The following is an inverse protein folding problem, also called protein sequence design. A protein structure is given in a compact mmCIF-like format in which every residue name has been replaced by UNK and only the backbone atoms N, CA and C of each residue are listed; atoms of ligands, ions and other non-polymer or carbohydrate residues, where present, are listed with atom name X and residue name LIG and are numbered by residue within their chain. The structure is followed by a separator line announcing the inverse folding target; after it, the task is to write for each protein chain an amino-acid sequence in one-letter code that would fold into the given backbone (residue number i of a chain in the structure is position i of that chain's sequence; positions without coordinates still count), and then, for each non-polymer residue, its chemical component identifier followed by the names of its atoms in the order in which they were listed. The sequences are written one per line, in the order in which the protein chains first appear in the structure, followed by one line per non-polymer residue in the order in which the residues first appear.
data_IF_822278458103
#
_entry.id   IF_822278458103
#
_cell.length_a   1.000
_cell.length_b   1.000
_cell.length_c   1.000
_cell.angle_alpha   90.00
_cell.angle_beta   90.00
_cell.angle_gamma   90.00
#
_symmetry.space_group_name_H-M   'P 1'
#
loop_
_entity.id
_entity.type
_entity.pdbx_description
1 polymer ?
#
# COMPACT_ATOMS: atom_id res chain seq x y z
N UNK A 1 -15.05 0.88 27.02
CA UNK A 1 -15.18 2.12 26.78
C UNK A 1 -14.66 2.08 25.21
N UNK A 2 -14.69 2.74 24.02
CA UNK A 2 -13.98 2.47 23.00
C UNK A 2 -12.99 3.46 22.78
N UNK A 3 -11.63 3.39 22.13
CA UNK A 3 -10.53 4.67 21.76
C UNK A 3 -11.15 5.97 22.00
N UNK A 4 -12.54 6.17 21.12
CA UNK A 4 -13.09 7.54 20.46
C UNK A 4 -13.44 7.97 21.96
N UNK A 5 -13.56 7.26 22.60
CA UNK A 5 -14.96 7.60 24.38
C UNK A 5 -14.00 8.43 24.53
N UNK A 6 -12.03 7.73 25.17
CA UNK A 6 -11.24 8.31 25.64
C UNK A 6 -10.68 9.61 25.15
N UNK A 7 -10.17 9.41 24.18
CA UNK A 7 -9.12 10.34 23.19
C UNK A 7 -10.09 11.16 22.25
N UNK A 8 -11.65 11.06 22.42
CA UNK A 8 -12.18 12.12 21.25
C UNK A 8 -12.19 11.69 20.06
N UNK A 9 -12.86 12.52 19.24
CA UNK A 9 -13.09 12.58 17.84
C UNK A 9 -12.50 13.08 16.29
N UNK A 10 -12.29 12.90 15.69
CA UNK A 10 -11.55 14.37 14.23
C UNK A 10 -10.41 15.20 14.61
N UNK A 11 -10.61 16.21 14.25
CA UNK A 11 -9.60 17.43 15.02
C UNK A 11 -9.77 17.58 16.07
N UNK A 12 -10.42 17.23 17.06
CA UNK A 12 -10.17 17.23 18.80
C UNK A 12 -9.67 15.58 19.54
N UNK A 13 -9.19 14.93 18.45
CA UNK A 13 -8.93 13.87 19.22
C UNK A 13 -7.34 14.48 19.91
N UNK A 14 -6.88 13.64 20.79
CA UNK A 14 -5.83 13.83 21.85
C UNK A 14 -4.86 12.41 21.58
N UNK A 15 -3.52 12.22 21.62
CA UNK A 15 -3.17 11.16 21.86
C UNK A 15 -3.50 10.36 22.97
N UNK A 16 -3.31 8.82 22.77
CA UNK A 16 -3.55 8.21 24.03
C UNK A 16 -2.55 8.79 25.44
N UNK A 17 -1.36 9.15 24.91
CA UNK A 17 -0.19 9.55 26.04
C UNK A 17 -0.38 10.62 26.59
N UNK A 18 -1.41 12.03 26.08
CA UNK A 18 -2.34 12.70 26.79
C UNK A 18 -3.76 12.65 27.43
N UNK A 19 -4.27 11.21 27.70
CA UNK A 19 -5.36 10.86 28.32
C UNK A 19 -4.57 10.94 29.86
N UNK A 20 -5.47 11.48 30.81
CA UNK A 20 -5.39 11.31 32.38
C UNK A 20 -4.81 9.51 32.79
N UNK A 21 -3.82 9.31 33.42
CA UNK A 21 -3.63 8.10 34.06
C UNK A 21 -4.67 7.25 34.40
N UNK A 22 -5.79 7.89 35.57
CA UNK A 22 -7.01 6.71 36.32
C UNK A 22 -8.01 6.12 34.99
N UNK A 23 -8.02 7.59 33.77
CA UNK A 23 -8.79 7.12 32.96
C UNK A 23 -7.89 6.37 31.90
N UNK A 24 -7.17 6.64 31.61
CA UNK A 24 -6.17 5.53 31.03
C UNK A 24 -5.88 4.01 31.42
N UNK A 25 -5.34 3.86 32.53
CA UNK A 25 -5.36 2.91 33.61
C UNK A 25 -6.59 1.87 33.55
N UNK A 26 -7.92 2.52 33.51
CA UNK A 26 -9.40 1.91 33.89
C UNK A 26 -9.44 1.20 32.09
N UNK A 27 -8.76 1.72 30.94
CA UNK A 27 -9.54 1.34 29.73
C UNK A 27 -8.62 0.45 29.68
N UNK A 28 -7.01 0.43 29.63
CA UNK A 28 -6.18 -0.95 29.74
C UNK A 28 -5.91 -2.16 30.27
N UNK A 29 -6.95 -1.91 31.68
CA UNK A 29 -7.36 -3.02 32.67
C UNK A 29 -8.39 -3.52 32.12
N UNK A 30 -9.43 -2.85 31.54
CA UNK A 30 -10.68 -3.71 30.67
C UNK A 30 -10.40 -4.14 29.42
N UNK A 31 -9.15 -3.50 28.52
CA UNK A 31 -8.55 -4.71 27.37
C UNK A 31 -8.05 -5.54 27.80
N UNK A 32 -7.37 -5.40 28.50
CA UNK A 32 -6.71 -6.55 29.06
C UNK A 32 -6.98 -8.08 29.72
N UNK A 33 -8.46 -7.64 30.32
CA UNK A 33 -9.30 -8.28 31.06
C UNK A 33 -10.33 -9.27 30.33
N UNK A 34 -10.74 -8.34 29.05
CA UNK A 34 -11.28 -8.88 27.48
C UNK A 34 -10.62 -9.42 26.88
N UNK A 35 -9.60 -9.09 26.64
CA UNK A 35 -8.66 -10.30 26.05
C UNK A 35 -8.15 -11.71 26.83
N UNK A 36 -7.88 -11.45 28.11
CA UNK A 36 -7.60 -12.69 28.71
C UNK A 36 -8.99 -13.78 28.46
N UNK A 37 -10.27 -13.28 28.79
CA UNK A 37 -11.63 -14.15 28.33
C UNK A 37 -11.83 -14.59 27.14
N UNK A 38 -11.53 -13.62 26.26
CA UNK A 38 -11.54 -13.91 24.93
C UNK A 38 -10.67 -15.25 24.29
N UNK A 39 -9.19 -15.61 24.99
CA UNK A 39 -8.54 -16.14 24.75
C UNK A 39 -8.95 -17.34 25.71
N UNK A 40 -9.63 -17.81 26.72
CA UNK A 40 -10.18 -18.70 27.53
C UNK A 40 -10.96 -19.44 26.69
N UNK A 41 -12.19 -18.40 26.59
CA UNK A 41 -13.09 -18.93 25.74
C UNK A 41 -12.47 -19.68 24.08
N UNK A 42 -12.10 -18.85 23.56
CA UNK A 42 -11.94 -19.32 22.06
C UNK A 42 -10.71 -20.07 21.62
N UNK A 43 -9.56 -20.30 22.49
CA UNK A 43 -8.09 -21.19 22.33
C UNK A 43 -8.90 -22.62 22.70
N UNK A 44 -9.59 -22.90 23.22
CA UNK A 44 -10.37 -24.85 23.82
C UNK A 44 -11.06 -24.85 21.82
N UNK A 45 -11.46 -24.11 21.46
CA UNK A 45 -12.28 -24.17 20.48
C UNK A 45 -11.67 -24.39 19.50
N UNK A 46 -10.38 -23.44 19.36
CA UNK A 46 -9.16 -23.78 18.29
C UNK A 46 -8.88 -24.84 18.17
N UNK A 47 -8.13 -25.20 19.58
CA UNK A 47 -7.60 -26.48 19.57
C UNK A 47 -8.22 -27.62 19.45
N UNK A 48 -9.86 -27.54 19.16
CA UNK A 48 -10.26 -28.80 18.41
C UNK A 48 -10.16 -29.31 17.03
N UNK A 49 -9.66 -28.12 16.50
CA UNK A 49 -9.38 -27.63 15.01
C UNK A 49 -8.38 -28.13 14.29
N UNK A 50 -7.78 -29.37 13.75
CA UNK A 50 -6.24 -29.11 13.72
C UNK A 50 -5.62 -28.19 12.39
N UNK A 51 -6.49 -28.05 11.95
CA UNK A 51 -6.43 -26.62 10.89
C UNK A 51 -5.70 -25.88 11.32
N UNK A 52 -6.92 -25.22 12.45
CA UNK A 52 -7.06 -23.93 12.82
C UNK A 52 -5.86 -23.99 14.26
N UNK A 53 -5.67 -24.78 15.11
CA UNK A 53 -4.43 -25.11 16.31
C UNK A 53 -3.35 -25.06 15.11
N UNK A 54 -2.78 -25.54 13.62
CA UNK A 54 -1.48 -25.17 13.46
C UNK A 54 -1.26 -23.67 12.71
N UNK A 55 -2.53 -23.11 12.20
CA UNK A 55 -2.53 -22.24 11.70
C UNK A 55 -2.03 -21.00 12.75
N UNK A 56 -3.53 -21.27 14.36
CA UNK A 56 -2.74 -20.25 15.38
C UNK A 56 -1.32 -20.57 15.97
N UNK A 57 -0.98 -21.34 16.12
CA UNK A 57 0.63 -21.75 16.46
C UNK A 57 1.53 -21.12 15.81
N UNK A 58 1.63 -21.13 14.16
CA UNK A 58 2.61 -20.58 13.23
C UNK A 58 2.28 -19.18 13.00
N UNK A 59 0.98 -18.21 13.49
CA UNK A 59 0.38 -16.94 13.74
C UNK A 59 1.44 -16.57 15.11
N UNK A 60 1.18 -17.09 15.82
CA UNK A 60 2.12 -16.98 17.67
C UNK A 60 3.70 -16.53 17.64
N UNK A 61 3.92 -17.58 16.43
CA UNK A 61 5.57 -17.66 16.23
C UNK A 61 5.89 -16.87 15.23
N UNK A 62 4.91 -16.26 14.38
CA UNK A 62 5.23 -15.38 13.25
C UNK A 62 5.38 -14.15 14.47
N UNK A 63 4.49 -13.83 15.20
CA UNK A 63 4.49 -12.58 15.73
C UNK A 63 5.57 -12.05 16.29
N UNK A 64 5.96 -13.01 17.34
CA UNK A 64 7.49 -12.83 17.90
C UNK A 64 8.66 -12.55 16.61
N UNK A 65 8.69 -12.95 15.96
CA UNK A 65 9.46 -12.73 14.34
C UNK A 65 9.43 -11.13 13.76
N UNK A 66 7.78 -11.39 13.56
CA UNK A 66 7.40 -9.37 12.96
C UNK A 66 7.79 -8.28 14.32
N UNK A 67 7.99 -8.74 15.40
CA UNK A 67 8.02 -8.14 16.72
C UNK A 67 9.91 -7.66 16.96
N UNK A 68 10.32 -7.97 16.13
CA UNK A 68 12.03 -8.05 16.24
C UNK A 68 12.12 -7.09 14.63
N UNK A 69 11.66 -7.68 13.84
CA UNK A 69 11.20 -7.10 12.13
C UNK A 69 11.07 -5.38 12.39
N UNK A 70 9.86 -5.16 13.29
CA UNK A 70 9.32 -3.82 13.14
C UNK A 70 10.41 -3.06 14.47
N UNK A 71 10.98 -3.57 15.47
CA UNK A 71 11.94 -3.05 16.22
C UNK A 71 13.32 -2.45 15.33
N UNK A 72 13.39 -3.76 14.28
CA UNK A 72 14.66 -3.15 14.03
C UNK A 72 14.44 -1.94 12.53
N UNK A 73 12.96 -1.73 12.22
CA UNK A 73 12.93 -1.35 11.38
C UNK A 73 13.90 -1.04 10.05
N UNK A 74 13.75 -0.06 9.11
CA UNK A 74 14.73 0.08 8.11
C UNK A 74 15.26 1.58 8.26
N UNK A 75 16.58 1.94 7.46
CA UNK A 75 16.88 2.82 7.04
C UNK A 75 16.88 3.30 5.54
N UNK A 76 16.56 4.72 6.04
CA UNK A 76 16.57 5.58 4.58
C UNK A 76 17.38 6.65 4.47
N UNK A 77 17.24 6.71 3.34
CA UNK A 77 18.75 7.85 2.64
C UNK A 77 17.35 9.31 2.53
N UNK A 78 17.02 10.20 3.41
CA UNK A 78 16.39 11.04 3.92
C UNK A 78 16.99 12.45 2.38
N UNK A 79 18.26 12.82 2.43
CA UNK A 79 18.55 13.57 1.32
C UNK A 79 18.38 13.11 -0.30
N UNK A 80 18.05 11.78 0.15
CA UNK A 80 17.74 11.30 -1.48
C UNK A 80 16.88 11.48 -1.89
N UNK A 81 15.73 11.34 -0.69
CA UNK A 81 14.28 11.35 -0.89
C UNK A 81 13.97 12.60 -1.50
N UNK A 82 14.50 13.62 -0.65
CA UNK A 82 14.07 15.18 -0.50
C UNK A 82 14.40 15.59 -2.04
N UNK A 83 15.60 14.83 -2.44
CA UNK A 83 15.81 16.11 -3.84
C UNK A 83 15.01 15.15 -4.93
N UNK A 84 14.79 13.76 -5.16
CA UNK A 84 13.65 13.50 -5.56
C UNK A 84 12.39 14.17 -5.31
N UNK A 85 11.40 13.96 -4.05
CA UNK A 85 10.49 15.53 -4.20
C UNK A 85 10.62 16.66 -4.68
N UNK A 86 11.65 17.50 -4.86
CA UNK A 86 11.91 18.47 -5.51
C UNK A 86 11.88 18.25 -6.87
N UNK A 87 12.65 17.37 -7.36
CA UNK A 87 11.71 16.96 -8.91
C UNK A 87 10.80 16.38 -9.53
N UNK A 88 10.44 15.59 -8.65
CA UNK A 88 9.29 15.53 -8.58
C UNK A 88 8.34 16.65 -8.87
N UNK A 89 7.82 17.59 -7.45
CA UNK A 89 7.24 19.07 -7.76
C UNK A 89 7.86 19.35 -9.14
N UNK A 90 8.85 20.00 -9.81
CA UNK A 90 9.02 20.26 -11.33
C UNK A 90 8.71 19.86 -12.38
N UNK A 91 8.74 18.23 -11.94
CA UNK A 91 7.86 17.63 -13.30
C UNK A 91 6.05 18.15 -13.04
N UNK A 92 5.73 17.58 -11.89
CA UNK A 92 4.47 18.25 -11.96
C UNK A 92 3.65 19.65 -12.15
N UNK A 93 4.65 20.60 -12.11
CA UNK A 93 4.62 21.88 -12.46
C UNK A 93 4.06 22.31 -13.67
N UNK A 94 5.42 21.48 -14.72
CA UNK A 94 5.46 21.22 -15.99
C UNK A 94 3.98 20.20 -16.96
N UNK A 95 3.72 19.66 -15.88
CA UNK A 95 2.15 18.83 -16.05
C UNK A 95 0.83 19.64 -15.74
N UNK A 96 1.25 20.42 -14.95
CA UNK A 96 -0.04 20.97 -15.22
C UNK A 96 -0.23 22.44 -15.40
N UNK A 97 0.93 23.01 -15.96
CA UNK A 97 0.98 23.80 -17.38
C UNK A 97 0.75 23.52 -18.53
N UNK A 98 0.87 22.27 -19.02
CA UNK A 98 0.76 21.60 -20.15
C UNK A 98 -1.22 21.12 -19.88
N UNK A 99 -1.58 20.74 -18.56
CA UNK A 99 -2.79 20.53 -18.38
C UNK A 99 -3.73 21.27 -18.90
N UNK A 100 -2.83 22.85 -18.11
CA UNK A 100 -3.66 23.71 -18.22
C UNK A 100 -3.64 24.30 -19.94
N UNK A 101 -3.13 24.16 -20.46
CA UNK A 101 -2.78 24.45 -21.95
C UNK A 101 -3.66 23.82 -22.70
N UNK A 102 -3.66 22.41 -22.49
CA UNK A 102 -5.03 21.38 -22.80
C UNK A 102 -6.48 21.48 -22.44
N UNK A 103 -6.53 22.33 -21.41
CA UNK A 103 -7.54 22.46 -20.94
C UNK A 103 -8.49 24.00 -21.17
N UNK A 104 -7.33 24.97 -21.91
CA UNK A 104 -7.55 26.19 -22.18
C UNK A 104 -7.94 26.67 -20.58
N UNK A 105 -7.67 26.25 -19.47
CA UNK A 105 -7.95 27.17 -18.49
C UNK A 105 -7.45 26.63 -16.97
N UNK A 106 -7.14 27.24 -16.29
CA UNK A 106 -6.58 26.44 -14.46
C UNK A 106 -7.76 25.72 -14.27
N UNK A 107 -7.22 24.42 -13.70
CA UNK A 107 -8.22 23.74 -12.63
C UNK A 107 -6.98 22.95 -11.81
N UNK A 108 -7.96 22.24 -10.74
CA UNK A 108 -7.27 21.64 -9.79
C UNK A 108 -7.33 19.76 -10.09
N UNK A 109 -6.05 19.58 -10.52
CA UNK A 109 -5.85 18.36 -10.74
C UNK A 109 -6.07 16.68 -10.23
N UNK A 110 -6.10 17.63 -8.65
CA UNK A 110 -6.39 16.59 -8.09
C UNK A 110 -7.81 16.78 -7.39
N UNK A 111 -8.53 17.22 -7.94
CA UNK A 111 -10.31 17.34 -7.54
C UNK A 111 -11.17 16.59 -9.14
N UNK A 112 -11.77 15.38 -8.52
CA UNK A 112 -12.31 14.34 -9.56
C UNK A 112 -13.86 15.52 -10.25
N UNK A 113 -14.58 16.40 -9.60
CA UNK A 113 -15.65 17.24 -9.62
C UNK A 113 -14.79 18.20 -10.69
N UNK A 114 -13.88 19.01 -10.93
CA UNK A 114 -13.11 19.71 -11.65
C UNK A 114 -12.74 18.83 -12.57
N UNK A 115 -11.98 17.88 -12.63
CA UNK A 115 -11.42 17.25 -13.46
C UNK A 115 -12.61 16.78 -15.01
N UNK A 116 -13.84 16.18 -14.36
CA UNK A 116 -14.60 15.72 -14.67
C UNK A 116 -15.42 16.88 -15.85
N UNK A 117 -15.80 17.91 -15.25
CA UNK A 117 -15.92 19.55 -15.59
C UNK A 117 -15.23 19.70 -16.89
N UNK A 118 -13.91 19.66 -16.73
CA UNK A 118 -12.87 19.70 -17.93
C UNK A 118 -13.14 18.94 -18.80
N UNK A 119 -12.52 17.63 -18.60
CA UNK A 119 -13.11 16.18 -19.67
C UNK A 119 -14.07 15.97 -20.35
N UNK A 120 -15.67 15.76 -19.34
CA UNK A 120 -16.88 15.88 -19.76
C UNK A 120 -17.83 16.67 -20.56
N UNK A 121 -17.52 18.20 -19.71
CA UNK A 121 -18.13 19.33 -20.06
C UNK A 121 -17.53 20.23 -21.11
N UNK A 122 -16.40 20.27 -20.39
CA UNK A 122 -15.59 21.11 -21.84
C UNK A 122 -14.96 20.95 -22.87
N UNK A 123 -14.49 19.87 -22.73
CA UNK A 123 -13.63 19.39 -23.81
C UNK A 123 -14.50 18.00 -24.72
N UNK A 124 -15.79 17.79 -24.13
CA UNK A 124 -16.66 17.27 -24.52
C UNK A 124 -16.58 15.78 -24.78
N UNK A 125 -15.15 15.16 -24.26
CA UNK A 125 -14.93 13.79 -24.00
C UNK A 125 -15.89 12.85 -23.77
N UNK A 126 -16.51 11.87 -24.31
CA UNK A 126 -17.36 10.82 -23.99
C UNK A 126 -17.08 10.23 -22.46
N UNK A 127 -18.06 10.28 -21.77
CA UNK A 127 -18.21 9.73 -20.59
C UNK A 127 -18.08 7.75 -20.63
N UNK A 128 -17.03 7.11 -20.58
CA UNK A 128 -17.10 6.00 -20.47
C UNK A 128 -17.33 5.06 -19.22
N UNK A 129 -17.30 5.82 -18.03
CA UNK A 129 -18.13 4.89 -17.16
C UNK A 129 -18.86 6.31 -15.59
N UNK A 130 -19.97 5.67 -14.71
CA UNK A 130 -20.15 6.69 -13.86
C UNK A 130 -19.76 5.94 -12.97
N UNK A 131 -19.86 6.96 -11.34
CA UNK A 131 -19.53 6.45 -10.04
C UNK A 131 -21.08 5.72 -9.58
N UNK A 132 -21.13 5.26 -8.21
CA UNK A 132 -22.54 5.17 -7.88
C UNK A 132 -23.41 6.28 -8.03
N UNK A 133 -22.73 7.38 -7.35
CA UNK A 133 -23.86 8.72 -7.21
C UNK A 133 -24.07 8.99 -8.39
N UNK A 134 -23.72 8.87 -10.37
CA UNK A 134 -24.33 9.21 -11.35
C UNK A 134 -23.27 10.10 -11.95
N UNK A 135 -21.82 10.58 -11.25
CA UNK A 135 -21.06 11.72 -12.19
C UNK A 135 -20.64 10.43 -12.63
N UNK A 136 -19.69 11.24 -13.56
CA UNK A 136 -18.63 10.79 -14.44
C UNK A 136 -17.40 10.87 -14.10
N UNK A 137 -16.58 9.25 -14.30
CA UNK A 137 -15.81 8.74 -13.51
C UNK A 137 -14.47 9.54 -13.79
N UNK A 138 -13.15 9.42 -13.02
CA UNK A 138 -12.22 10.20 -13.64
C UNK A 138 -11.25 9.23 -13.22
N UNK A 139 -11.73 7.86 -12.49
CA UNK A 139 -10.76 7.21 -12.08
C UNK A 139 -9.31 6.55 -13.09
N UNK A 140 -8.42 5.89 -12.50
CA UNK A 140 -7.28 5.17 -13.30
C UNK A 140 -7.64 4.53 -14.47
N UNK A 141 -8.58 3.62 -14.81
CA UNK A 141 -9.16 3.08 -15.58
C UNK A 141 -9.92 3.68 -16.79
N UNK A 142 -10.69 4.57 -16.46
CA UNK A 142 -11.03 5.53 -17.41
C UNK A 142 -10.11 6.57 -18.24
N UNK A 143 -9.50 7.28 -16.74
CA UNK A 143 -8.19 7.89 -17.77
C UNK A 143 -7.41 6.96 -18.62
N UNK A 144 -7.52 5.80 -17.94
CA UNK A 144 -6.20 5.15 -19.17
C UNK A 144 -6.48 4.88 -20.54
N UNK A 145 -7.95 4.43 -20.44
CA UNK A 145 -9.26 3.98 -21.62
C UNK A 145 -8.65 5.42 -22.57
N UNK A 146 -9.33 6.84 -22.05
CA UNK A 146 -9.21 7.82 -22.77
C UNK A 146 -7.95 8.46 -22.68
N UNK A 147 -7.10 8.04 -22.42
CA UNK A 147 -5.55 8.55 -22.90
C UNK A 147 -5.07 8.03 -24.17
N UNK A 148 -5.87 6.86 -24.76
CA UNK A 148 -5.51 6.33 -25.90
C UNK A 148 -5.94 7.11 -27.30
N UNK A 149 -6.79 8.32 -27.16
CA UNK A 149 -7.73 9.25 -28.21
C UNK A 149 -7.43 10.61 -27.56
N UNK A 150 -7.17 10.86 -26.15
CA UNK A 150 -6.93 12.21 -26.26
C UNK A 150 -6.10 12.78 -24.79
N UNK A 151 -5.08 13.62 -25.44
CA UNK A 151 -3.48 14.21 -24.63
C UNK A 151 -4.00 14.18 -22.95
N UNK A 152 -4.92 15.41 -22.61
CA UNK A 152 -5.00 15.43 -21.43
C UNK A 152 -5.03 14.59 -20.53
N UNK A 153 -6.16 13.09 -20.78
CA UNK A 153 -6.34 12.05 -19.58
C UNK A 153 -4.96 11.45 -19.85
N UNK A 154 -3.80 11.65 -20.37
CA UNK A 154 -2.34 10.82 -20.19
C UNK A 154 -1.92 11.81 -19.64
N UNK A 155 -1.96 13.30 -19.30
CA UNK A 155 -1.17 13.91 -18.28
C UNK A 155 -1.52 13.45 -17.10
N UNK A 156 -2.90 13.84 -17.01
CA UNK A 156 -3.56 13.42 -15.59
C UNK A 156 -2.99 12.35 -14.68
N UNK A 157 -2.96 10.97 -15.68
CA UNK A 157 -2.60 9.62 -15.06
C UNK A 157 -1.02 9.77 -15.13
N UNK A 158 -0.04 10.83 -15.62
CA UNK A 158 1.20 10.83 -15.27
C UNK A 158 1.43 11.74 -14.01
N UNK A 159 0.91 13.23 -13.75
CA UNK A 159 0.43 14.06 -12.80
C UNK A 159 -0.22 13.23 -11.57
N UNK A 160 -0.60 12.49 -11.74
CA UNK A 160 -1.35 11.56 -10.54
C UNK A 160 -0.87 10.61 -10.01
N UNK A 161 0.28 9.75 -10.92
CA UNK A 161 1.62 9.05 -10.43
C UNK A 161 2.21 9.70 -9.90
N UNK A 162 3.14 10.87 -10.45
CA UNK A 162 4.20 11.46 -9.75
C UNK A 162 3.41 12.15 -8.23
N UNK A 163 2.47 12.82 -8.09
CA UNK A 163 1.59 13.13 -6.94
C UNK A 163 1.70 12.28 -5.72
N UNK A 164 1.03 11.07 -6.15
CA UNK A 164 0.59 9.84 -5.44
C UNK A 164 2.10 9.20 -4.77
N UNK A 165 3.64 9.60 -5.55
CA UNK A 165 4.66 9.33 -5.27
C UNK A 165 5.72 10.13 -4.35
N UNK A 166 4.94 11.19 -4.25
CA UNK A 166 5.58 12.71 -3.74
C UNK A 166 4.82 12.24 -2.18
N UNK A 167 3.51 12.40 -2.22
CA UNK A 167 2.65 12.83 -1.14
C UNK A 167 2.83 11.09 -0.11
N UNK A 168 3.02 10.48 -0.72
CA UNK A 168 3.00 8.87 0.17
C UNK A 168 4.77 8.27 0.50
N UNK A 169 5.72 9.14 -0.12
CA UNK A 169 6.92 8.28 0.14
C UNK A 169 8.17 9.66 -0.18
N UNK A 170 8.08 10.48 -0.72
CA UNK A 170 9.27 11.00 -0.65
C UNK A 170 8.89 12.24 -0.05
N UNK A 171 7.74 12.88 0.57
CA UNK A 171 7.47 13.61 1.69
C UNK A 171 7.14 13.40 3.04
N UNK A 172 6.64 12.28 3.26
CA UNK A 172 5.97 11.22 4.18
C UNK A 172 6.84 10.74 4.98
N UNK A 173 7.97 9.59 4.23
CA UNK A 173 8.81 8.64 4.60
C UNK A 173 10.18 9.52 5.49
N UNK A 174 10.84 10.70 4.82
CA UNK A 174 11.32 11.60 5.93
C UNK A 174 11.15 12.07 7.47
N UNK A 175 9.93 12.28 7.50
CA UNK A 175 8.62 12.80 8.58
C UNK A 175 8.64 11.50 9.68
N UNK A 176 9.09 10.30 9.28
CA UNK A 176 8.54 9.12 10.05
C UNK A 176 9.65 8.20 10.51
N UNK A 177 10.89 8.83 10.58
CA UNK A 177 12.36 8.61 10.74
C UNK A 177 12.49 9.07 12.04
N UNK A 178 12.36 7.97 13.04
CA UNK A 178 12.54 7.94 14.49
C UNK A 178 13.66 8.47 14.75
N UNK A 179 13.60 10.02 15.73
CA UNK A 179 14.74 10.14 16.21
C UNK A 179 15.76 9.25 16.97
N UNK A 180 15.68 8.48 17.89
CA UNK A 180 16.33 7.50 18.41
C UNK A 180 17.06 6.41 17.69
N UNK A 181 16.12 6.20 16.81
CA UNK A 181 17.07 4.62 16.09
C UNK A 181 17.79 5.01 14.78
N UNK A 182 16.95 6.44 14.17
CA UNK A 182 17.62 6.91 12.70
C UNK A 182 16.89 5.89 12.09
N UNK A 183 15.56 5.24 12.17
CA UNK A 183 15.14 4.33 11.25
C UNK A 183 13.81 4.52 11.08
N UNK A 184 13.04 3.79 10.03
CA UNK A 184 11.63 3.85 9.96
C UNK A 184 11.35 2.81 10.67
N UNK A 185 9.79 2.84 11.40
CA UNK A 185 9.30 1.65 11.68
C UNK A 185 7.90 1.52 11.23
N UNK A 186 7.67 0.48 10.23
CA UNK A 186 5.93 -0.18 9.91
C UNK A 186 5.81 -1.13 10.90
N UNK A 187 4.50 -1.27 11.10
CA UNK A 187 3.80 -2.50 11.49
C UNK A 187 3.12 -3.53 10.68
N UNK A 188 3.44 -4.37 11.30
CA UNK A 188 2.94 -5.32 10.30
C UNK A 188 1.51 -6.19 10.95
N UNK A 189 0.30 -6.30 10.47
CA UNK A 189 -1.17 -6.79 10.94
C UNK A 189 -0.83 -8.11 10.62
N UNK A 190 -1.36 -9.32 11.21
CA UNK A 190 -1.24 -10.59 10.94
C UNK A 190 -3.23 -11.05 10.75
N UNK A 191 -3.67 -11.81 10.17
CA UNK A 191 -5.25 -11.70 9.69
C UNK A 191 -6.04 -10.64 9.58
N UNK A 192 -5.47 -9.87 8.88
CA UNK A 192 -6.05 -8.08 8.50
C UNK A 192 -6.19 -8.37 7.05
N UNK A 193 -5.84 -9.34 6.10
CA UNK A 193 -6.20 -9.83 5.11
C UNK A 193 -6.71 -11.36 4.31
N UNK A 194 -8.00 -11.93 3.93
CA UNK A 194 -8.22 -12.56 3.79
C UNK A 194 -7.51 -14.26 3.51
N UNK A 195 -6.86 -13.39 2.81
CA UNK A 195 -5.87 -14.25 1.83
C UNK A 195 -4.17 -15.08 2.99
N UNK A 196 -4.76 -14.73 3.89
CA UNK A 196 -3.78 -14.78 4.80
C UNK A 196 -2.55 -13.97 4.39
N UNK A 197 -2.01 -12.80 3.91
CA UNK A 197 -0.93 -11.93 3.99
C UNK A 197 -0.45 -11.08 4.82
N UNK A 198 0.33 -10.31 5.32
CA UNK A 198 0.41 -9.78 6.30
C UNK A 198 0.39 -8.12 5.18
N UNK A 199 0.03 -7.60 5.89
CA UNK A 199 -0.41 -5.49 5.66
C UNK A 199 0.06 -4.98 7.13
N UNK A 200 1.01 -4.24 5.94
CA UNK A 200 1.89 -3.17 6.32
C UNK A 200 1.00 -1.76 6.83
N UNK A 201 1.26 -0.61 7.66
CA UNK A 201 0.92 0.27 7.94
C UNK A 201 1.73 1.16 8.81
N UNK A 202 1.73 2.17 8.44
CA UNK A 202 2.34 3.29 9.51
C UNK A 202 3.45 3.52 9.20
N UNK A 203 4.33 2.91 7.98
CA UNK A 203 4.12 3.15 6.63
C UNK A 203 3.84 1.79 5.82
N UNK A 204 2.98 2.30 4.52
CA UNK A 204 3.02 1.15 4.29
C UNK A 204 4.22 0.30 3.21
N UNK A 205 5.05 -0.38 3.34
CA UNK A 205 6.07 -0.63 2.27
C UNK A 205 6.71 -1.35 1.68
N UNK A 206 4.54 -2.14 1.35
CA UNK A 206 4.40 -3.18 0.89
C UNK A 206 4.34 -2.57 -1.01
N UNK A 207 3.68 -1.40 -0.79
CA UNK A 207 3.07 -0.81 -2.13
C UNK A 207 4.46 0.05 -2.70
N UNK A 208 5.14 0.14 -2.29
CA UNK A 208 6.48 0.49 -3.23
C UNK A 208 6.16 0.52 -4.78
N UNK A 209 6.34 1.75 -5.63
CA UNK A 209 6.48 1.33 -6.49
C UNK A 209 8.18 0.61 -7.04
N UNK A 210 7.58 -0.39 -8.54
CA UNK A 210 9.11 -1.02 -9.14
C UNK A 210 8.74 -1.04 -10.08
N UNK A 211 7.72 -0.60 -10.98
CA UNK A 211 7.61 -0.50 -12.72
C UNK A 211 8.18 0.65 -13.28
N UNK A 212 7.75 1.63 -12.62
CA UNK A 212 8.38 3.13 -13.13
C UNK A 212 9.58 3.35 -12.41
N UNK A 213 10.46 4.45 -13.22
CA UNK A 213 11.65 4.75 -13.37
C UNK A 213 11.85 5.64 -11.73
N UNK A 214 10.69 6.64 -11.47
CA UNK A 214 10.34 7.77 -10.54
C UNK A 214 10.27 6.67 -9.38
N UNK A 215 9.75 5.34 -9.52
CA UNK A 215 9.34 4.43 -8.26
C UNK A 215 10.42 3.33 -7.82
N UNK A 216 11.43 2.85 -8.84
CA UNK A 216 12.49 2.24 -8.10
C UNK A 216 13.79 3.38 -7.79
N UNK A 217 13.54 4.91 -7.93
CA UNK A 217 14.50 5.49 -7.07
C UNK A 217 14.18 5.91 -6.11
N UNK A 218 12.85 6.25 -5.66
CA UNK A 218 12.14 5.48 -4.35
C UNK A 218 12.77 4.39 -3.89
N UNK A 219 12.64 3.31 -4.20
CA UNK A 219 13.34 2.04 -3.89
C UNK A 219 14.38 2.21 -3.45
N UNK A 220 15.64 3.12 -4.13
CA UNK A 220 17.28 3.24 -3.69
C UNK A 220 16.89 3.88 -2.88
N UNK A 221 16.53 4.53 -2.64
CA UNK A 221 16.41 5.19 -0.93
C UNK A 221 16.69 4.58 0.53
N UNK A 222 15.86 3.23 0.16
CA UNK A 222 16.26 2.06 1.18
C UNK A 222 17.60 1.89 1.50
N UNK A 223 18.21 2.02 2.18
CA UNK A 223 19.91 1.74 2.19
C UNK A 223 20.02 0.58 3.57
N UNK A 224 21.10 -0.02 3.04
CA UNK A 224 21.82 -0.43 4.63
C UNK A 224 22.95 -0.10 5.08
N UNK A 225 23.51 0.00 6.19
CA UNK A 225 24.48 0.18 6.82
C UNK A 225 25.70 -0.80 6.49
N UNK A 226 25.68 -1.35 6.30
CA UNK A 226 26.45 -2.56 5.58
C UNK A 226 26.92 -2.11 4.03
N UNK A 227 26.01 -1.22 3.15
CA UNK A 227 26.43 -1.10 1.75
C UNK A 227 25.20 -2.18 1.33
N UNK A 228 25.13 -3.27 1.76
CA UNK A 228 24.49 -4.17 0.68
C UNK A 228 22.89 -4.24 1.33
N UNK A 229 21.61 -4.54 0.64
CA UNK A 229 20.28 -5.02 0.74
C UNK A 229 20.41 -6.41 0.24
N UNK A 230 19.96 -7.59 0.61
CA UNK A 230 19.24 -8.56 0.26
C UNK A 230 18.00 -8.81 0.21
N UNK A 231 17.85 -9.29 -1.30
CA UNK A 231 16.27 -9.38 -1.20
C UNK A 231 16.43 -11.14 -2.07
N UNK A 232 15.12 -11.19 -0.76
CA UNK A 232 15.17 -13.31 -1.43
C UNK A 232 13.59 -13.23 -1.45
N UNK A 233 13.11 -13.90 -2.79
CA UNK A 233 11.71 -14.20 -2.82
C UNK A 233 11.16 -15.50 -3.65
N UNK A 234 10.18 -15.99 -3.40
CA UNK A 234 9.69 -17.40 -3.76
C UNK A 234 9.24 -16.64 -5.47
N UNK A 235 10.04 -17.70 -6.25
CA UNK A 235 9.63 -17.05 -7.85
C UNK A 235 7.98 -17.65 -8.07
N UNK A 236 6.86 -16.92 -7.90
CA UNK A 236 5.88 -17.91 -8.77
C UNK A 236 5.27 -19.09 -8.03
N UNK A 237 5.30 -18.79 -6.58
CA UNK A 237 5.26 -19.79 -5.45
C UNK A 237 3.80 -20.05 -5.55
N UNK A 238 2.62 -19.18 -5.67
CA UNK A 238 1.37 -18.94 -5.94
C UNK A 238 0.61 -20.13 -6.86
N UNK A 239 1.61 -20.01 -8.32
CA UNK A 239 1.22 -20.83 -8.97
C UNK A 239 1.86 -22.21 -8.71
N UNK A 240 2.73 -22.49 -8.41
CA UNK A 240 3.65 -23.32 -8.10
C UNK A 240 2.84 -24.64 -7.30
N UNK A 241 2.30 -23.73 -6.14
CA UNK A 241 1.57 -24.43 -5.29
C UNK A 241 -0.05 -24.83 -5.86
N UNK A 242 -0.30 -23.87 -6.68
CA UNK A 242 -1.07 -24.46 -7.57
C UNK A 242 -1.20 -25.29 -8.53
N UNK A 243 -0.08 -25.67 -9.15
CA UNK A 243 0.43 -27.03 -9.99
C UNK A 243 0.80 -27.97 -9.21
N UNK A 244 0.90 -27.58 -7.50
CA UNK A 244 0.45 -29.11 -6.67
C UNK A 244 -0.82 -29.65 -6.72
N UNK A 245 -1.70 -29.08 -6.10
CA UNK A 245 -2.87 -29.03 -5.29
C UNK A 245 -3.58 -29.15 -6.52
N UNK A 246 -3.25 -28.52 -7.85
CA UNK A 246 -4.34 -28.88 -8.79
C UNK A 246 -3.97 -30.38 -9.75
N UNK A 247 -2.89 -30.92 -9.84
CA UNK A 247 -2.26 -31.97 -10.13
C UNK A 247 -2.17 -31.76 -11.89
N UNK A 248 -1.93 -30.26 -12.11
CA UNK A 248 -2.17 -30.05 -14.27
C UNK A 248 -0.78 -29.93 -14.34
N UNK A 249 -0.82 -31.01 -15.27
CA UNK A 249 0.18 -31.75 -16.02
C UNK A 249 1.42 -30.75 -16.79
N UNK A 250 0.57 -29.68 -17.52
CA UNK A 250 1.31 -28.66 -18.19
C UNK A 250 1.96 -28.03 -17.52
N UNK A 251 1.08 -27.25 -16.07
CA UNK A 251 1.72 -26.25 -15.21
C UNK A 251 3.32 -27.17 -14.49
N UNK A 252 2.69 -27.97 -13.87
CA UNK A 252 3.67 -29.19 -13.47
C UNK A 252 5.08 -29.58 -14.30
N UNK A 253 5.08 -29.56 -15.19
CA UNK A 253 6.07 -29.67 -16.82
C UNK A 253 6.29 -28.50 -17.04
N UNK A 254 6.33 -27.54 -17.02
CA UNK A 254 6.33 -26.12 -17.09
C UNK A 254 7.41 -25.85 -15.96
N UNK A 255 7.11 -25.94 -14.62
CA UNK A 255 7.72 -25.74 -13.53
C UNK A 255 9.27 -26.92 -13.34
N UNK A 256 8.63 -28.33 -13.82
CA UNK A 256 10.33 -28.80 -14.00
C UNK A 256 10.90 -28.41 -14.76
N UNK A 257 10.53 -27.88 -16.08
CA UNK A 257 11.98 -27.17 -17.29
C UNK A 257 12.07 -26.25 -16.66
N UNK A 258 12.14 -25.34 -15.48
CA UNK A 258 12.64 -24.42 -15.38
C UNK A 258 11.80 -22.96 -16.12
N UNK A 259 10.59 -23.22 -17.01
CA UNK A 259 10.00 -22.74 -18.01
C UNK A 259 9.24 -21.25 -16.89
N UNK A 260 8.66 -20.47 -17.61
CA UNK A 260 7.91 -19.32 -17.06
C UNK A 260 6.22 -19.43 -17.78
N UNK A 261 5.51 -19.95 -16.83
CA UNK A 261 4.14 -20.31 -16.92
C UNK A 261 3.46 -19.09 -18.10
N UNK A 262 3.19 -17.56 -17.92
CA UNK A 262 3.36 -16.30 -18.57
C UNK A 262 3.67 -16.85 -19.75
N UNK A 263 4.78 -17.04 -20.45
CA UNK A 263 4.93 -17.46 -21.51
C UNK A 263 4.65 -18.81 -21.93
N UNK A 264 4.45 -19.90 -21.26
CA UNK A 264 3.60 -20.84 -21.48
C UNK A 264 2.32 -20.49 -22.05
N UNK A 265 1.54 -20.37 -21.02
CA UNK A 265 0.32 -20.29 -21.79
C UNK A 265 -0.35 -18.67 -22.70
N UNK A 266 1.07 -18.19 -22.67
CA UNK A 266 1.04 -17.07 -24.18
C UNK A 266 0.75 -18.03 -25.49
N UNK A 267 2.00 -18.85 -25.43
CA UNK A 267 2.00 -19.86 -26.31
C UNK A 267 1.14 -20.83 -26.86
N UNK A 268 0.04 -20.97 -25.89
CA UNK A 268 -1.13 -21.78 -25.79
C UNK A 268 -2.01 -20.84 -26.51
N UNK A 269 -2.13 -19.63 -26.58
CA UNK A 269 -3.24 -18.77 -26.40
C UNK A 269 -2.86 -17.83 -27.99
N UNK A 270 -1.75 -18.04 -28.28
CA UNK A 270 -1.23 -17.05 -29.34
C UNK A 270 -0.41 -17.73 -30.40
#
# INVERSE_FOLDING_TARGET
ASYEDICGKGAKQIGFDEVDIPVASQYACEDADYTLRLHQCLRPQVAKEEGLERIYLLEVQASDVLTIVERNGVKIDVPTLARQSHELGQKMLELENKAYELADQPFNMNSPKQVGEILFGKLGIPVVRKTASGAPSTDEDVLTRLAQDYPLPQVLLEYRGLAKLKSTYTDKLPKMVNPDSGRVHTRYAQAAVITGRLASSDPNLQNIPVRTAEGRRVRAAFVSELGKVVSADYSQIELRVMAHVSGDENLQQVFEQGGDVHTATAAEIF
#
